data_IF_920377839844
#
_entry.id   IF_920377839844
#
_cell.length_a   1.000
_cell.length_b   1.000
_cell.length_c   1.000
_cell.angle_alpha   90.00
_cell.angle_beta   90.00
_cell.angle_gamma   90.00
#
_symmetry.space_group_name_H-M   'P 1'
#
loop_
_entity.id
_entity.type
_entity.pdbx_description
1 polymer ?
#
# COMPACT_ATOMS: atom_id res chain seq x y z
N UNK A 1 8.57 10.46 12.56
CA UNK A 1 8.83 9.15 11.31
C UNK A 1 7.51 8.32 11.18
N UNK A 2 6.67 7.84 9.92
CA UNK A 2 5.93 7.09 9.74
C UNK A 2 5.86 6.08 10.22
N UNK A 3 4.97 5.87 11.34
CA UNK A 3 4.83 4.08 11.48
C UNK A 3 4.86 3.17 11.10
N UNK A 4 3.71 3.27 9.78
CA UNK A 4 3.55 2.23 8.95
C UNK A 4 4.85 2.14 8.00
N UNK A 5 5.25 3.18 7.79
CA UNK A 5 6.68 3.01 6.97
C UNK A 5 8.05 2.45 7.64
N UNK A 6 7.72 2.22 8.98
CA UNK A 6 9.24 1.83 9.86
C UNK A 6 8.31 0.36 9.93
N UNK A 7 6.98 0.29 10.21
CA UNK A 7 6.73 -1.31 10.16
C UNK A 7 6.65 -1.99 8.38
N UNK A 8 6.29 -1.55 7.33
CA UNK A 8 7.31 -1.61 6.23
C UNK A 8 8.62 -1.81 5.74
N UNK A 9 9.33 -0.86 6.44
CA UNK A 9 10.72 -1.43 6.31
C UNK A 9 11.15 -2.63 7.58
N UNK A 10 10.73 -2.94 8.44
CA UNK A 10 11.04 -3.87 9.44
C UNK A 10 10.64 -5.48 8.07
N UNK A 11 9.42 -5.46 7.69
CA UNK A 11 9.16 -6.36 7.24
C UNK A 11 10.00 -6.56 5.72
N UNK A 12 10.24 -5.56 5.27
CA UNK A 12 11.42 -5.70 4.16
C UNK A 12 12.81 -5.92 4.52
N UNK A 13 12.95 -6.00 5.59
CA UNK A 13 14.09 -6.40 6.62
C UNK A 13 14.17 -7.93 6.53
N UNK A 14 13.03 -8.39 7.06
CA UNK A 14 12.74 -9.73 7.76
C UNK A 14 13.02 -10.90 6.06
N UNK A 15 12.69 -10.37 5.19
CA UNK A 15 12.82 -10.31 3.54
C UNK A 15 14.24 -10.46 3.01
N UNK A 16 15.17 -9.49 3.69
CA UNK A 16 16.22 -9.47 2.89
C UNK A 16 16.41 -8.47 1.59
N UNK A 17 14.95 -7.64 1.72
CA UNK A 17 15.08 -6.78 0.26
C UNK A 17 16.03 -5.45 1.01
N UNK A 18 16.45 -5.56 -0.23
CA UNK A 18 18.14 -4.24 -0.66
C UNK A 18 17.09 -3.23 -0.23
N UNK A 19 17.11 -2.36 0.56
CA UNK A 19 16.22 -0.72 1.03
C UNK A 19 17.62 -0.31 0.93
N UNK A 20 17.49 1.33 -0.11
CA UNK A 20 18.59 1.98 -0.01
C UNK A 20 19.01 2.79 1.32
N UNK A 21 20.08 3.31 1.71
CA UNK A 21 19.98 4.42 2.66
C UNK A 21 19.43 5.20 2.68
N UNK A 22 18.97 5.73 4.12
CA UNK A 22 17.89 7.24 3.98
C UNK A 22 18.48 8.58 3.34
N UNK A 23 17.83 8.64 2.07
CA UNK A 23 17.89 10.11 1.24
C UNK A 23 18.92 9.32 0.26
N UNK A 24 19.57 8.66 -0.25
CA UNK A 24 20.59 8.20 -1.25
C UNK A 24 19.96 8.07 -2.38
N UNK A 25 18.39 7.88 -3.47
CA UNK A 25 17.84 7.52 -4.35
C UNK A 25 16.89 8.43 -4.43
N UNK A 26 17.43 9.48 -5.56
CA UNK A 26 16.38 9.98 -5.88
C UNK A 26 15.18 9.84 -6.73
N UNK A 27 15.59 8.78 -7.29
CA UNK A 27 14.60 8.30 -7.90
C UNK A 27 14.93 6.42 -8.06
N UNK A 28 13.43 5.71 -8.00
CA UNK A 28 13.88 4.06 -8.43
C UNK A 28 14.47 3.53 -9.81
N UNK A 29 15.10 2.71 -9.72
CA UNK A 29 15.66 2.19 -11.09
C UNK A 29 14.34 1.67 -11.87
N UNK A 30 14.16 1.96 -13.34
CA UNK A 30 13.19 1.56 -14.04
C UNK A 30 12.70 0.15 -13.82
N UNK A 31 12.96 -0.66 -13.78
CA UNK A 31 12.70 -1.89 -13.03
C UNK A 31 11.96 -1.68 -11.78
N UNK A 32 12.46 -1.56 -10.86
CA UNK A 32 11.28 -1.13 -9.63
C UNK A 32 10.39 -0.22 -10.27
N UNK A 33 10.32 0.23 -10.82
CA UNK A 33 9.63 1.05 -11.08
C UNK A 33 8.36 0.20 -11.77
N UNK A 34 8.50 0.10 -12.97
CA UNK A 34 7.64 -1.36 -13.42
C UNK A 34 7.16 -1.82 -12.55
N UNK A 35 8.16 -2.76 -11.53
CA UNK A 35 7.46 -4.24 -10.51
C UNK A 35 6.56 -3.10 -9.24
N UNK A 36 6.66 -1.62 -9.45
CA UNK A 36 5.60 -1.13 -8.05
C UNK A 36 4.82 -0.96 -8.91
N UNK A 37 4.74 -0.19 -10.12
CA UNK A 37 3.28 0.02 -10.81
C UNK A 37 2.57 -1.50 -11.35
N UNK A 38 3.09 -2.29 -11.39
CA UNK A 38 1.96 -3.68 -11.11
C UNK A 38 1.56 -4.06 -10.26
N UNK A 39 2.22 -3.76 -9.24
CA UNK A 39 1.91 -3.72 -7.76
C UNK A 39 1.08 -3.27 -7.48
N UNK A 40 0.60 -1.98 -7.56
CA UNK A 40 -0.51 -0.85 -7.66
C UNK A 40 -1.29 -0.93 -8.18
N UNK A 41 -1.55 -1.34 -9.80
CA UNK A 41 -2.64 -1.46 -10.93
C UNK A 41 -3.24 -3.01 -9.64
N UNK A 42 -2.56 -3.62 -9.47
CA UNK A 42 -2.87 -5.02 -9.20
C UNK A 42 -4.19 -4.76 -7.88
N UNK A 43 -3.15 -4.35 -6.60
CA UNK A 43 -3.92 -3.99 -5.56
C UNK A 43 -4.92 -2.62 -5.64
N UNK A 44 -4.82 -1.92 -6.78
CA UNK A 44 -5.74 -0.77 -6.97
C UNK A 44 -7.24 -1.70 -7.86
N UNK A 45 -6.62 -2.66 -8.70
CA UNK A 45 -7.72 -3.41 -9.24
C UNK A 45 -8.91 -4.08 -8.53
N UNK A 46 -8.18 -4.92 -6.98
CA UNK A 46 -8.77 -5.86 -6.00
C UNK A 46 -9.72 -4.28 -5.24
N UNK A 47 -9.31 -3.27 -4.99
CA UNK A 47 -10.04 -2.07 -4.48
C UNK A 47 -11.36 -1.79 -4.99
N UNK A 48 -11.10 -1.26 -6.89
CA UNK A 48 -12.17 -1.51 -7.35
C UNK A 48 -13.04 -2.18 -7.21
N UNK A 49 -12.53 -4.06 -7.37
CA UNK A 49 -14.02 -4.87 -7.41
C UNK A 49 -14.58 -4.92 -5.96
N UNK A 50 -13.70 -4.33 -4.85
CA UNK A 50 -14.45 -4.68 -3.54
C UNK A 50 -15.52 -3.51 -3.30
N UNK A 51 -15.19 -1.94 -4.12
CA UNK A 51 -16.27 -1.02 -4.48
C UNK A 51 -17.45 -1.34 -4.79
N UNK A 52 -17.11 -2.06 -5.87
CA UNK A 52 -18.26 -2.43 -6.96
C UNK A 52 -19.21 -3.42 -6.08
N UNK A 53 -18.56 -4.40 -5.22
CA UNK A 53 -19.34 -5.61 -4.64
C UNK A 53 -20.17 -4.96 -3.66
N UNK A 54 -19.47 -3.29 -3.05
CA UNK A 54 -19.83 -2.65 -1.78
C UNK A 54 -19.89 -3.54 -0.46
N UNK A 55 -18.54 -4.24 -0.59
CA UNK A 55 -18.12 -4.86 0.99
C UNK A 55 -16.68 -4.04 1.33
N UNK A 56 -17.37 -3.50 2.21
CA UNK A 56 -16.97 -2.31 3.45
C UNK A 56 -15.54 -3.08 3.55
N UNK A 57 -15.52 -4.60 4.36
CA UNK A 57 -14.15 -5.14 4.88
C UNK A 57 -13.62 -5.26 3.93
N UNK A 58 -13.63 -5.63 2.89
CA UNK A 58 -12.79 -6.24 1.41
C UNK A 58 -12.22 -4.27 1.40
N UNK A 59 -12.98 -3.63 0.81
CA UNK A 59 -12.27 -2.30 0.57
C UNK A 59 -11.75 -2.04 1.37
N UNK A 60 -11.54 -1.92 2.62
CA UNK A 60 -10.83 -1.33 3.51
C UNK A 60 -9.47 -2.06 3.34
N UNK A 61 -10.06 -3.77 3.24
CA UNK A 61 -8.50 -4.56 3.09
C UNK A 61 -7.48 -4.04 2.07
N UNK A 62 -8.45 -3.69 0.80
CA UNK A 62 -7.52 -3.27 -0.59
C UNK A 62 -7.28 -1.84 -0.31
N UNK A 63 -7.50 -1.03 0.35
CA UNK A 63 -7.05 0.33 0.61
C UNK A 63 -5.93 -0.06 1.53
N UNK A 64 -5.89 -0.60 2.92
CA UNK A 64 -4.45 -0.86 3.23
C UNK A 64 -3.37 -1.56 2.74
N UNK A 65 -3.87 -2.72 1.94
CA UNK A 65 -2.77 -3.68 0.93
C UNK A 65 -2.40 -2.19 -0.37
N UNK A 66 -2.79 -1.62 -0.46
CA UNK A 66 -2.72 -0.16 -2.03
C UNK A 66 -1.92 0.78 -1.02
N UNK A 67 -1.86 1.07 0.24
CA UNK A 67 -0.93 1.85 1.13
C UNK A 67 0.09 1.30 1.52
N UNK A 68 0.14 0.04 1.89
CA UNK A 68 1.20 -0.94 1.81
C UNK A 68 2.20 -1.25 0.82
N UNK A 69 1.74 -1.21 -0.58
CA UNK A 69 2.57 -1.49 -1.83
C UNK A 69 3.10 -0.08 -2.09
N UNK A 70 2.96 1.01 -1.42
CA UNK A 70 2.85 2.79 -1.78
C UNK A 70 4.33 3.00 -0.64
N UNK A 71 3.94 2.38 0.59
CA UNK A 71 4.98 2.48 1.83
C UNK A 71 6.16 1.53 1.13
N UNK A 72 6.03 0.53 0.77
CA UNK A 72 7.10 -0.31 0.42
C UNK A 72 8.06 0.02 -0.70
N UNK A 73 7.23 0.57 -2.04
CA UNK A 73 8.22 1.50 -2.85
C UNK A 73 9.17 2.77 -2.22
N UNK A 74 8.62 3.65 -1.55
CA UNK A 74 9.42 4.45 -0.27
C UNK A 74 10.09 3.68 0.42
N UNK A 75 10.18 2.67 1.15
CA UNK A 75 11.04 2.40 1.79
C UNK A 75 12.22 1.59 0.70
N UNK A 76 12.21 1.08 -0.09
CA UNK A 76 13.05 0.74 -1.09
C UNK A 76 13.77 1.32 -1.78
N UNK A 77 13.11 2.81 -1.70
CA UNK A 77 13.57 3.86 -2.14
C UNK A 77 14.46 4.46 -0.92
N UNK A 78 14.68 4.72 0.11
CA UNK A 78 15.06 5.09 1.59
C UNK A 78 14.50 6.24 1.56
N UNK A 79 13.25 6.79 1.06
CA UNK A 79 12.63 7.56 1.50
C UNK A 79 11.82 8.16 2.48
N UNK A 80 11.53 9.12 2.75
CA UNK A 80 10.43 9.17 3.78
C UNK A 80 9.02 9.68 3.19
N UNK A 81 7.84 9.16 4.33
CA UNK A 81 6.58 10.02 3.38
C UNK A 81 6.75 11.39 3.72
N UNK A 82 6.39 12.01 2.48
CA UNK A 82 5.95 13.51 2.39
C UNK A 82 4.35 13.90 2.47
N UNK A 83 4.54 14.07 3.66
CA UNK A 83 3.09 14.60 4.08
C UNK A 83 2.69 16.12 2.92
N UNK A 84 2.03 15.85 2.40
CA UNK A 84 1.00 16.67 1.65
C UNK A 84 -0.86 17.12 1.92
N UNK A 85 -0.70 17.95 2.09
CA UNK A 85 -2.55 17.91 2.66
C UNK A 85 -2.95 17.29 1.50
N UNK A 86 -3.64 16.21 1.36
CA UNK A 86 -5.03 16.06 0.23
C UNK A 86 -6.04 17.01 0.12
N UNK A 87 -5.80 17.44 -0.50
CA UNK A 87 -7.09 18.61 -1.20
C UNK A 87 -8.06 17.85 -1.83
N UNK A 88 -8.73 16.85 -0.75
CA UNK A 88 -10.26 16.44 -1.63
C UNK A 88 -11.06 16.90 -1.50
N UNK A 89 -11.73 17.43 -2.43
CA UNK A 89 -12.84 18.43 -2.82
C UNK A 89 -13.95 17.75 -4.15
N UNK A 90 -14.03 16.49 -4.09
CA UNK A 90 -15.04 15.58 -4.30
C UNK A 90 -16.08 15.14 -4.20
N UNK A 91 -17.09 15.14 -4.36
CA UNK A 91 -18.46 14.52 -3.64
C UNK A 91 -17.76 12.96 -3.58
N UNK A 92 -18.02 12.39 -2.33
CA UNK A 92 -18.12 10.90 -1.95
C UNK A 92 -18.72 9.75 -2.72
N UNK A 93 -19.02 10.35 -4.21
CA UNK A 93 -19.47 9.22 -5.00
C UNK A 93 -18.55 8.12 -5.20
N UNK A 94 -18.75 7.13 -5.67
CA UNK A 94 -17.74 5.70 -6.04
C UNK A 94 -17.01 6.55 -7.45
N UNK A 95 -17.52 6.61 -8.36
CA UNK A 95 -16.96 7.64 -9.39
C UNK A 95 -15.89 8.21 -9.61
N UNK A 96 -15.90 9.25 -8.68
CA UNK A 96 -15.04 10.16 -8.21
C UNK A 96 -13.73 9.54 -7.29
N UNK A 97 -13.91 8.47 -6.65
CA UNK A 97 -12.70 7.48 -5.76
C UNK A 97 -12.09 6.69 -6.86
N UNK A 98 -12.70 6.31 -7.49
CA UNK A 98 -12.78 5.27 -8.55
C UNK A 98 -11.37 6.33 -9.52
N UNK A 99 -11.85 7.18 -10.22
CA UNK A 99 -11.05 7.89 -10.39
C UNK A 99 -9.51 8.68 -10.21
N UNK A 100 -9.79 8.98 -9.07
CA UNK A 100 -8.61 9.67 -8.21
C UNK A 100 -7.81 8.30 -7.87
N UNK A 101 -8.25 7.11 -7.43
CA UNK A 101 -7.52 6.08 -6.89
C UNK A 101 -6.50 5.68 -8.19
N UNK A 102 -7.26 5.64 -9.55
CA UNK A 102 -6.52 5.10 -10.76
C UNK A 102 -5.79 6.73 -11.42
N UNK A 103 -5.92 7.72 -10.75
CA UNK A 103 -5.41 8.67 -11.18
C UNK A 103 -4.04 9.02 -10.90
N UNK A 104 -4.05 8.34 -9.03
CA UNK A 104 -3.08 8.61 -8.35
C UNK A 104 -2.02 7.06 -8.56
N UNK A 105 -2.37 6.21 -8.56
CA UNK A 105 -1.47 4.87 -8.91
C UNK A 105 -0.72 5.37 -10.96
N UNK A 106 -1.80 5.60 -11.58
CA UNK A 106 -0.54 6.37 -12.73
C UNK A 106 0.15 7.26 -12.45
N UNK A 107 0.49 8.25 -11.69
CA UNK A 107 1.36 9.53 -11.34
C UNK A 107 2.63 8.27 -10.52
N UNK A 108 2.36 7.69 -10.19
CA UNK A 108 3.56 6.37 -9.15
C UNK A 108 4.51 6.29 -10.69
N UNK A 109 4.10 5.95 -11.69
CA UNK A 109 4.81 5.53 -12.99
C UNK A 109 6.10 6.12 -12.95
N UNK A 110 6.00 7.74 -12.09
CA UNK A 110 6.85 8.32 -12.35
C UNK A 110 8.17 7.94 -11.57
N UNK A 111 8.44 7.05 -10.39
CA UNK A 111 8.95 6.96 -9.50
C UNK A 111 9.14 7.80 -8.14
N UNK A 112 8.74 8.32 -8.09
CA UNK A 112 8.86 9.96 -7.36
C UNK A 112 8.26 9.41 -5.79
N UNK A 113 8.98 9.45 -5.07
CA UNK A 113 8.41 9.31 -3.39
C UNK A 113 6.96 10.06 -3.16
N UNK A 114 7.28 11.15 -3.73
CA UNK A 114 5.63 12.59 -3.76
C UNK A 114 4.60 11.67 -4.00
N UNK A 115 4.63 11.08 -5.59
CA UNK A 115 3.68 9.81 -6.23
C UNK A 115 3.09 8.75 -5.03
N UNK A 116 4.17 7.93 -4.71
CA UNK A 116 3.76 7.12 -3.56
C UNK A 116 3.05 7.47 -2.55
N UNK A 117 3.59 8.91 -1.44
CA UNK A 117 3.09 9.24 -0.37
C UNK A 117 1.64 9.87 -0.81
N UNK A 118 1.29 10.56 -1.89
CA UNK A 118 0.58 10.96 -2.69
C UNK A 118 -0.84 9.54 -2.41
N UNK A 119 -0.44 8.56 -2.87
CA UNK A 119 -1.43 7.18 -2.93
C UNK A 119 -1.77 6.74 -1.64
N UNK A 120 -0.69 6.58 -0.68
CA UNK A 120 -0.57 6.23 0.95
C UNK A 120 -1.52 7.21 1.50
N UNK A 121 -1.51 8.43 1.55
CA UNK A 121 -2.59 9.73 1.63
C UNK A 121 -4.02 9.64 1.47
N UNK A 122 -4.08 9.12 0.36
CA UNK A 122 -5.34 9.20 -0.09
C UNK A 122 -6.20 8.00 0.30
N UNK A 123 -5.02 6.58 0.68
CA UNK A 123 -5.76 5.28 1.16
C UNK A 123 -6.77 5.96 2.65
N UNK A 124 -5.31 6.53 3.35
CA UNK A 124 -6.06 7.04 4.60
C UNK A 124 -7.33 8.11 4.62
N UNK A 125 -7.47 8.62 3.79
CA UNK A 125 -8.49 9.85 3.53
C UNK A 125 -9.68 8.96 3.19
N UNK A 126 -9.20 7.91 1.88
CA UNK A 126 -10.47 7.30 2.07
C UNK A 126 -10.97 6.06 3.25
N UNK A 127 -10.29 5.22 3.96
CA UNK A 127 -10.25 4.54 5.05
C UNK A 127 -10.86 5.48 6.03
N UNK A 128 -11.00 6.52 5.92
CA UNK A 128 -11.19 7.23 7.51
C UNK A 128 -12.43 8.30 7.18
N UNK A 129 -12.67 8.88 5.82
CA UNK A 129 -13.97 9.50 4.89
C UNK A 129 -14.76 8.87 4.40
N UNK A 130 -14.37 7.64 4.04
CA UNK A 130 -15.51 6.89 2.46
C UNK A 130 -15.64 5.41 3.33
N UNK A 131 -14.75 4.84 4.06
CA UNK A 131 -15.27 3.67 4.67
C UNK A 131 -15.51 3.70 6.28
N UNK A 132 -15.18 4.85 7.20
CA UNK A 132 -15.25 4.90 8.06
C UNK A 132 -14.59 3.96 8.80
N UNK A 133 -13.43 3.76 8.73
CA UNK A 133 -12.69 2.78 10.14
C UNK A 133 -11.54 3.20 10.27
N UNK A 134 -10.75 2.60 11.40
CA UNK A 134 -9.74 2.59 12.32
C UNK A 134 -8.32 1.99 10.86
N UNK A 135 -7.91 3.52 10.15
CA UNK A 135 -7.24 2.98 9.07
C UNK A 135 -5.69 2.81 9.86
N UNK A 136 -5.12 2.61 10.98
CA UNK A 136 -3.71 2.81 11.62
C UNK A 136 -3.97 0.67 12.44
N UNK A 137 -4.90 0.64 13.38
CA UNK A 137 -5.45 -0.50 13.30
C UNK A 137 -5.48 -1.86 12.45
N UNK A 138 -6.20 -1.08 11.32
CA UNK A 138 -6.41 -2.36 10.28
C UNK A 138 -4.93 -2.28 9.52
N UNK A 139 -4.43 -1.16 9.55
CA UNK A 139 -2.80 -1.56 9.03
C UNK A 139 -1.79 -2.20 9.54
N UNK A 140 -2.26 -2.15 11.16
CA UNK A 140 -0.93 -3.04 12.02
C UNK A 140 -1.76 -4.98 11.82
N UNK A 141 -2.97 -4.84 11.99
CA UNK A 141 -3.16 -5.98 11.43
C UNK A 141 -2.79 -6.83 10.20
N UNK A 142 -2.99 -5.93 9.02
CA UNK A 142 -2.48 -6.54 8.14
C UNK A 142 -1.26 -6.92 8.29
N UNK A 143 -0.28 -5.97 8.68
CA UNK A 143 1.14 -6.01 8.96
C UNK A 143 1.74 -6.89 10.09
N UNK A 144 1.04 -7.49 11.08
CA UNK A 144 0.94 -8.59 11.91
C UNK A 144 1.14 -9.61 11.05
N UNK A 145 -0.25 -10.23 10.72
CA UNK A 145 -0.40 -11.24 9.36
C UNK A 145 0.42 -11.53 8.55
N UNK A 146 1.12 -10.54 8.34
CA UNK A 146 2.46 -10.72 6.87
C UNK A 146 3.54 -10.67 7.66
N UNK A 147 4.14 -10.43 8.56
CA UNK A 147 4.71 -11.00 9.58
C UNK A 147 5.08 -12.44 9.88
N UNK A 148 4.01 -12.97 10.44
CA UNK A 148 3.86 -14.17 11.13
C UNK A 148 3.73 -15.33 10.05
N UNK A 149 3.41 -14.68 8.93
CA UNK A 149 3.38 -15.85 7.41
C UNK A 149 4.86 -16.04 7.10
N UNK A 150 5.73 -14.79 7.29
CA UNK A 150 6.96 -15.04 7.08
C UNK A 150 8.09 -15.68 7.79
N UNK A 151 7.78 -15.87 9.02
CA UNK A 151 8.27 -16.64 10.01
C UNK A 151 7.76 -17.83 9.76
N UNK A 152 6.55 -18.38 9.61
CA UNK A 152 6.06 -19.96 9.67
C UNK A 152 6.39 -20.41 7.69
N UNK A 153 6.84 -19.46 6.60
CA UNK A 153 7.00 -20.19 5.61
C UNK A 153 8.95 -20.38 5.57
N UNK A 154 9.43 -20.11 6.42
CA UNK A 154 10.75 -20.31 6.35
C UNK A 154 11.73 -19.84 4.76
N UNK A 155 10.92 -19.51 3.72
CA UNK A 155 11.38 -19.28 2.79
C UNK A 155 11.88 -18.14 2.32
N UNK A 156 13.84 -17.73 1.72
CA UNK A 156 13.79 -16.90 1.39
C UNK A 156 13.77 -16.90 0.37
N UNK A 157 12.70 -15.55 0.16
CA UNK A 157 12.00 -14.85 -1.16
C UNK A 157 12.87 -14.58 -2.41
N UNK A 158 14.40 -14.61 -1.96
CA UNK A 158 15.55 -14.20 -3.16
C UNK A 158 15.34 -15.61 -3.85
N UNK A 159 14.58 -15.67 -4.97
CA UNK A 159 14.83 -16.36 -6.11
C UNK A 159 14.25 -16.56 -7.85
N UNK A 160 12.84 -15.45 -7.46
CA UNK A 160 12.08 -15.51 -8.71
C UNK A 160 11.11 -13.78 -9.37
N UNK A 161 11.59 -13.64 -10.38
CA UNK A 161 11.01 -12.69 -10.67
C UNK A 161 9.08 -12.96 -10.68
N UNK A 162 8.82 -14.30 -10.78
CA UNK A 162 7.23 -14.79 -10.69
C UNK A 162 6.96 -14.94 -8.62
N UNK A 163 7.78 -13.92 -8.09
CA UNK A 163 7.36 -14.00 -6.93
C UNK A 163 6.66 -12.25 -6.73
N UNK A 164 6.39 -11.76 -7.66
CA UNK A 164 5.96 -10.65 -7.84
C UNK A 164 3.75 -11.03 -7.07
N UNK A 165 3.97 -12.22 -7.43
CA UNK A 165 2.45 -12.72 -6.67
C UNK A 165 2.48 -13.38 -5.60
N UNK A 166 3.86 -12.92 -5.02
CA UNK A 166 4.06 -13.27 -3.49
C UNK A 166 3.63 -12.59 -2.55
N UNK A 167 3.84 -11.28 -3.21
CA UNK A 167 3.67 -9.63 -2.88
C UNK A 167 1.81 -9.55 -3.66
N UNK A 168 1.38 -10.35 -3.56
CA UNK A 168 -0.30 -10.00 -3.24
C UNK A 168 0.04 -10.25 -1.87
N UNK A 169 -0.91 -9.81 -0.87
CA UNK A 169 -0.87 -9.54 0.06
C UNK A 169 -2.22 -10.80 0.23
N UNK A 170 -1.58 -11.92 0.42
CA UNK A 170 -2.51 -13.03 0.34
C UNK A 170 -3.74 -12.76 1.69
N UNK A 171 -4.90 -13.08 1.22
CA UNK A 171 -5.91 -13.28 2.36
C UNK A 171 -5.41 -12.05 3.61
N UNK A 172 -6.24 -10.67 3.28
CA UNK A 172 -6.55 -9.61 3.99
C UNK A 172 -7.31 -10.51 5.49
N UNK A 173 -5.90 -10.24 6.77
CA UNK A 173 -7.04 -10.94 7.64
C UNK A 173 -8.83 -9.89 8.04
N UNK A 174 -9.74 -10.72 8.90
CA UNK A 174 -11.10 -10.61 8.88
C UNK A 174 -10.31 -8.95 9.37
N UNK A 175 -10.94 -7.85 8.97
CA UNK A 175 -11.06 -6.58 9.43
C UNK A 175 -12.17 -5.94 9.93
N UNK A 176 -13.26 -6.65 10.23
CA UNK A 176 -14.37 -6.10 10.52
C UNK A 176 -14.50 -4.98 12.09
N UNK A 177 -13.52 -5.77 12.98
CA UNK A 177 -13.17 -4.70 14.12
C UNK A 177 -13.12 -3.33 13.38
N UNK A 178 -12.01 -3.05 12.51
CA UNK A 178 -11.54 -1.99 12.22
C UNK A 178 -13.03 -0.92 11.92
N UNK A 179 -13.85 -0.88 11.41
CA UNK A 179 -14.78 -0.75 10.99
C UNK A 179 -15.96 0.41 11.81
N UNK A 180 -16.11 1.57 12.00
CA UNK A 180 -16.59 2.37 13.15
C UNK A 180 -18.31 2.42 12.48
N UNK A 181 -18.98 2.35 13.63
CA UNK A 181 -20.54 1.96 13.50
C UNK A 181 -21.38 2.98 13.12
#
# INVERSE_FOLDING_TARGET
MNEQLKSVREFHGLLLFSQAKPGSIPRLPDMEIIRYQALLMDAGSDVLKAMKAGDMPEILGGLVNLAYVALAAIATQGGDVVDKPVFWHQDWSLLSVIKVVSDKINACASGSVDNYSEVYGLCIHLVRGFVNADFDKAFQMVHDNNISRVKISGESLYGDADNIHKLKLQTVPELSDCLYE
#
